data_IF_655349787108
#
_entry.id   IF_655349787108
#
_cell.length_a   1.000
_cell.length_b   1.000
_cell.length_c   1.000
_cell.angle_alpha   90.00
_cell.angle_beta   90.00
_cell.angle_gamma   90.00
#
_symmetry.space_group_name_H-M   'P 1'
#
loop_
_entity.id
_entity.type
_entity.pdbx_description
1 polymer ?
#
# COMPACT_ATOMS: atom_id res chain seq x y z
N UNK A 1 -10.90 5.41 20.70
CA UNK A 1 -10.02 5.75 20.06
C UNK A 1 -8.88 4.67 19.30
N UNK A 2 -9.67 3.85 18.37
CA UNK A 2 -8.21 3.07 17.79
C UNK A 2 -7.94 3.83 16.76
N UNK A 3 -6.67 3.53 17.11
CA UNK A 3 -5.06 3.23 16.14
C UNK A 3 -5.76 4.13 14.10
N UNK A 4 -5.00 5.05 14.58
CA UNK A 4 -4.64 5.67 12.85
C UNK A 4 -2.94 5.54 12.65
N UNK A 5 -2.14 4.95 13.96
CA UNK A 5 -0.87 4.91 13.93
C UNK A 5 -0.99 3.75 12.75
N UNK A 6 -1.44 2.50 13.50
CA UNK A 6 -1.30 1.23 12.82
C UNK A 6 -1.50 1.38 11.48
N UNK A 7 -2.37 1.82 11.14
CA UNK A 7 -2.50 2.06 9.31
C UNK A 7 -1.07 2.23 8.60
N UNK A 8 -0.39 2.92 9.31
CA UNK A 8 0.77 4.06 8.41
C UNK A 8 1.64 3.03 8.98
N UNK A 9 1.84 2.56 10.19
CA UNK A 9 2.60 1.31 10.13
C UNK A 9 2.51 0.31 9.55
N UNK A 10 1.51 -0.33 9.04
CA UNK A 10 1.17 -1.46 8.07
C UNK A 10 1.60 -1.52 6.83
N UNK A 11 1.57 -0.04 6.35
CA UNK A 11 1.81 0.16 4.73
C UNK A 11 3.41 0.48 4.81
N UNK A 12 3.85 0.93 5.78
CA UNK A 12 5.68 1.28 5.86
C UNK A 12 5.99 0.12 5.79
N UNK A 13 5.84 -0.81 6.82
CA UNK A 13 5.93 -2.67 7.05
C UNK A 13 5.96 -3.28 5.56
N UNK A 14 5.05 -3.08 5.51
CA UNK A 14 4.55 -3.74 3.91
C UNK A 14 5.65 -3.25 2.71
N UNK A 15 5.86 -2.08 2.69
CA UNK A 15 7.15 -1.16 1.76
C UNK A 15 8.37 -2.00 2.37
N UNK A 16 8.85 -1.90 3.19
CA UNK A 16 9.73 -2.46 3.88
C UNK A 16 9.83 -4.21 3.70
N UNK A 17 8.82 -4.70 3.68
CA UNK A 17 9.15 -6.20 3.38
C UNK A 17 9.25 -6.70 2.00
N UNK A 18 8.48 -6.08 1.18
CA UNK A 18 8.26 -6.07 -0.04
C UNK A 18 9.89 -5.22 -0.74
N UNK A 19 10.80 -4.18 -0.35
CA UNK A 19 12.32 -4.47 -0.62
C UNK A 19 12.96 -5.20 -0.14
N UNK A 20 13.20 -5.59 1.44
CA UNK A 20 13.72 -6.20 2.05
C UNK A 20 13.54 -7.55 1.86
N UNK A 21 12.90 -8.39 1.12
CA UNK A 21 12.65 -9.62 0.63
C UNK A 21 12.89 -9.73 -1.04
N UNK A 22 13.00 -8.72 -1.52
CA UNK A 22 12.82 -8.47 -3.32
C UNK A 22 11.90 -9.12 -3.92
N UNK A 23 10.51 -9.05 -3.24
CA UNK A 23 9.30 -9.97 -3.01
C UNK A 23 9.31 -9.73 -4.93
N UNK A 24 9.10 -10.70 -5.60
CA UNK A 24 8.89 -10.75 -7.08
C UNK A 24 7.29 -10.32 -7.40
N UNK A 25 6.42 -10.32 -6.87
CA UNK A 25 5.37 -10.30 -6.71
C UNK A 25 4.50 -9.85 -5.33
N UNK A 26 3.54 -9.67 -5.49
CA UNK A 26 2.57 -9.28 -4.00
C UNK A 26 1.24 -8.78 -4.57
N UNK A 27 0.36 -9.09 -3.35
CA UNK A 27 -1.35 -9.08 -3.72
C UNK A 27 -1.65 -8.09 -2.54
N UNK A 28 -2.70 -7.09 -3.29
CA UNK A 28 -3.42 -6.66 -2.04
C UNK A 28 -4.77 -6.76 -2.19
N UNK A 29 -5.02 -7.34 -0.75
CA UNK A 29 -6.69 -7.59 -0.60
C UNK A 29 -7.29 -6.61 -0.64
N UNK A 30 -8.37 -5.47 -1.15
CA UNK A 30 -9.04 -4.87 -0.10
C UNK A 30 -10.60 -5.04 0.61
N UNK A 31 -10.67 -4.52 1.32
CA UNK A 31 -11.94 -4.61 2.20
C UNK A 31 -12.83 -4.74 1.27
N UNK A 32 -13.23 -4.25 0.40
CA UNK A 32 -14.51 -4.58 -0.90
C UNK A 32 -14.32 -6.28 -1.05
N UNK A 33 -12.85 -6.74 -1.16
CA UNK A 33 -12.69 -8.03 -1.44
C UNK A 33 -12.58 -7.97 -3.38
N UNK A 34 -11.60 -6.34 -3.51
CA UNK A 34 -10.87 -6.31 -4.67
C UNK A 34 -9.45 -7.00 -4.73
N UNK A 35 -8.79 -7.51 -5.17
CA UNK A 35 -7.40 -7.90 -5.60
C UNK A 35 -6.67 -7.26 -6.25
N UNK A 36 -6.01 -6.67 -6.07
CA UNK A 36 -4.64 -6.48 -7.05
C UNK A 36 -3.24 -7.05 -6.90
N UNK A 37 -3.22 -7.47 -7.95
CA UNK A 37 -1.56 -8.34 -8.06
C UNK A 37 -0.63 -7.17 -8.79
N UNK A 38 0.66 -6.95 -8.07
CA UNK A 38 1.61 -6.50 -8.75
C UNK A 38 2.90 -6.93 -8.81
N UNK A 39 3.95 -6.24 -9.11
CA UNK A 39 5.14 -6.62 -9.29
C UNK A 39 6.29 -5.78 -8.47
N UNK A 40 6.69 -5.49 -7.25
CA UNK A 40 6.98 -4.18 -6.74
C UNK A 40 8.59 -4.43 -7.25
N UNK A 41 8.81 -3.10 -7.91
CA UNK A 41 10.50 -2.72 -7.80
C UNK A 41 10.41 -1.69 -6.69
N UNK A 42 12.05 -1.49 -6.54
CA UNK A 42 12.24 -0.65 -5.10
C UNK A 42 11.68 0.63 -5.63
N UNK A 43 11.16 1.07 -6.78
CA UNK A 43 11.64 2.73 -7.23
C UNK A 43 9.69 2.68 -7.12
N UNK A 44 8.95 1.65 -7.15
CA UNK A 44 7.19 1.36 -7.56
C UNK A 44 6.77 1.71 -6.66
N UNK A 45 6.91 1.32 -5.39
CA UNK A 45 5.94 1.31 -4.25
C UNK A 45 6.67 2.57 -3.00
N UNK A 46 5.25 3.59 -2.91
CA UNK A 46 5.78 5.07 -2.39
C UNK A 46 4.36 5.29 -1.55
N UNK A 47 4.69 5.66 -0.21
CA UNK A 47 3.21 6.52 0.33
C UNK A 47 3.65 7.81 0.10
N UNK A 48 2.49 8.35 0.12
CA UNK A 48 1.80 9.74 -0.04
C UNK A 48 0.94 9.87 0.86
N UNK A 49 1.08 10.97 1.86
CA UNK A 49 -0.04 11.48 2.66
C UNK A 49 -0.61 12.39 1.70
N UNK A 50 -2.04 12.69 1.78
CA UNK A 50 -3.25 13.54 0.99
C UNK A 50 -2.55 14.83 1.63
N UNK A 51 -2.32 15.99 0.33
CA UNK A 51 -2.37 17.52 0.81
C UNK A 51 -3.61 17.63 1.40
N UNK A 52 -4.04 18.38 2.00
CA UNK A 52 -4.95 19.31 2.30
C UNK A 52 -6.23 18.90 3.19
N UNK A 53 -5.72 17.10 3.44
CA UNK A 53 -6.66 16.16 4.08
C UNK A 53 -7.29 16.37 5.07
N UNK A 54 -8.48 16.89 5.74
CA UNK A 54 -8.35 16.80 6.99
C UNK A 54 -8.86 15.07 7.70
N UNK A 55 -8.54 14.32 7.04
CA UNK A 55 -8.57 12.72 7.18
C UNK A 55 -7.05 12.46 7.09
N UNK A 56 -6.60 11.94 8.17
CA UNK A 56 -4.85 11.68 8.07
C UNK A 56 -4.88 10.13 7.06
N UNK A 57 -5.47 9.90 6.15
CA UNK A 57 -5.90 8.92 5.28
C UNK A 57 -4.24 9.08 4.28
N UNK A 58 -3.45 7.85 4.69
CA UNK A 58 -2.46 7.71 3.72
C UNK A 58 -2.87 6.95 2.24
N UNK A 59 -1.90 7.58 1.35
CA UNK A 59 -2.25 6.88 -0.43
C UNK A 59 -1.58 5.86 -0.48
N UNK A 60 -1.47 4.72 -0.44
CA UNK A 60 -0.09 3.83 -0.94
C UNK A 60 -0.36 3.65 -3.03
N UNK A 61 0.61 4.21 -3.70
CA UNK A 61 1.12 4.56 -4.67
C UNK A 61 2.00 3.17 -4.70
N UNK A 62 1.26 2.53 -6.37
CA UNK A 62 2.31 1.40 -6.66
C UNK A 62 1.92 1.57 -8.43
N UNK A 63 3.38 1.75 -8.77
CA UNK A 63 3.72 1.91 -10.05
C UNK A 63 4.08 0.48 -10.85
N UNK A 64 3.18 0.00 -12.10
CA UNK A 64 2.96 -1.28 -12.49
C UNK A 64 3.10 -0.61 -14.20
N UNK A 65 3.46 -1.51 -14.53
CA UNK A 65 3.59 -1.75 -16.16
C UNK A 65 2.25 -1.93 -17.02
N UNK A 66 1.34 -1.70 -16.24
CA UNK A 66 -0.03 -1.45 -16.80
C UNK A 66 -0.89 0.09 -16.40
N UNK A 67 0.42 1.16 -15.87
CA UNK A 67 0.08 2.23 -15.04
C UNK A 67 0.07 2.64 -13.41
N UNK A 68 -0.31 3.62 -12.80
CA UNK A 68 -0.28 4.10 -11.32
C UNK A 68 -1.46 3.87 -10.63
N UNK A 69 -1.51 2.82 -9.87
CA UNK A 69 -2.55 2.35 -8.53
C UNK A 69 -2.59 3.10 -7.50
N UNK A 70 -3.52 4.15 -6.93
CA UNK A 70 -3.57 4.77 -5.60
C UNK A 70 -4.32 4.05 -4.83
N UNK A 71 -4.25 3.76 -3.68
CA UNK A 71 -4.85 2.78 -2.71
C UNK A 71 -4.94 3.27 -1.12
N UNK A 72 -5.87 3.78 -0.91
CA UNK A 72 -6.13 4.27 0.21
C UNK A 72 -5.92 3.45 1.56
N UNK A 73 -4.97 2.99 2.30
CA UNK A 73 -4.18 2.46 3.31
C UNK A 73 -5.34 1.87 4.51
N UNK A 74 -6.39 2.78 4.49
CA UNK A 74 -7.22 2.72 5.21
C UNK A 74 -8.75 0.95 4.44
N UNK A 75 -8.55 1.30 2.82
CA UNK A 75 -8.74 -0.06 2.08
C UNK A 75 -8.18 -0.98 2.35
N UNK A 76 -7.28 -1.07 2.53
CA UNK A 76 -6.24 -2.73 2.69
C UNK A 76 -6.89 -3.11 3.80
N UNK A 77 -7.25 -4.74 3.45
CA UNK A 77 -7.67 -5.61 4.59
C UNK A 77 -6.22 -6.83 4.43
N UNK A 78 -5.36 -6.68 3.74
CA UNK A 78 -4.23 -7.91 3.57
C UNK A 78 -3.63 -7.50 2.56
N UNK A 79 -2.24 -7.73 2.59
CA UNK A 79 -1.11 -7.98 1.79
C UNK A 79 -0.44 -8.82 1.77
N UNK A 80 -0.25 -9.94 0.35
CA UNK A 80 0.84 -11.01 0.59
C UNK A 80 1.80 -11.14 -0.16
N UNK A 81 3.20 -11.36 -0.16
CA UNK A 81 4.20 -11.25 -1.08
C UNK A 81 4.68 -13.00 -1.13
#
# INVERSE_FOLDING_TARGET
MEDRTMTKELAENIISQIKEDKAQQATITLKSGKEMEFNPTDDDCRLMQQPDSIYSSSILIIEGEEGTSFIECEEIAMISI
#
